data_IF_162231093444
#
_entry.id   IF_162231093444
#
_cell.length_a   1.000
_cell.length_b   1.000
_cell.length_c   1.000
_cell.angle_alpha   90.00
_cell.angle_beta   90.00
_cell.angle_gamma   90.00
#
_symmetry.space_group_name_H-M   'P 1'
#
loop_
_entity.id
_entity.type
_entity.pdbx_description
1 polymer ?
#
# COMPACT_ATOMS: atom_id res chain seq x y z
N UNK A 1 -20.06 16.40 -55.07
CA UNK A 1 -21.57 16.14 -55.58
C UNK A 1 -22.01 15.90 -53.87
N UNK A 2 -22.29 16.58 -53.08
CA UNK A 2 -24.20 17.37 -53.02
C UNK A 2 -24.96 16.30 -51.66
N UNK A 3 -25.15 17.13 -50.84
CA UNK A 3 -25.38 16.24 -50.01
C UNK A 3 -26.98 16.18 -50.09
N UNK A 4 -27.25 15.18 -50.40
CA UNK A 4 -28.71 14.08 -50.70
C UNK A 4 -29.88 14.95 -49.94
N UNK A 5 -30.72 16.52 -49.94
CA UNK A 5 -31.15 17.41 -49.47
C UNK A 5 -32.55 16.08 -48.78
N UNK A 6 -32.56 15.75 -47.64
CA UNK A 6 -33.81 15.23 -46.98
C UNK A 6 -35.67 15.42 -47.63
N UNK A 7 -35.91 14.41 -47.96
CA UNK A 7 -37.38 14.34 -48.62
C UNK A 7 -38.37 15.68 -46.91
N UNK A 8 -38.79 16.28 -47.50
CA UNK A 8 -39.44 17.31 -46.49
C UNK A 8 -40.90 16.40 -46.14
N UNK A 9 -40.67 16.11 -45.04
CA UNK A 9 -41.81 15.37 -44.33
C UNK A 9 -43.33 15.58 -44.15
N UNK A 10 -44.17 14.85 -44.60
CA UNK A 10 -45.86 15.22 -44.67
C UNK A 10 -46.30 15.63 -43.81
N UNK A 11 -46.95 16.73 -43.87
CA UNK A 11 -47.78 17.45 -42.34
C UNK A 11 -48.34 15.97 -41.18
N UNK A 12 -49.15 15.12 -41.97
CA UNK A 12 -49.31 14.16 -41.35
C UNK A 12 -48.07 13.25 -40.20
N UNK A 13 -47.03 13.09 -41.60
CA UNK A 13 -45.74 12.34 -40.60
C UNK A 13 -45.63 13.26 -39.19
N UNK A 14 -45.74 14.74 -39.39
CA UNK A 14 -44.83 15.44 -38.77
C UNK A 14 -45.89 15.65 -37.51
N UNK A 15 -47.56 15.37 -37.08
CA UNK A 15 -48.41 15.56 -36.60
C UNK A 15 -48.20 14.25 -35.69
N UNK A 16 -47.99 13.36 -36.10
CA UNK A 16 -48.11 11.65 -35.71
C UNK A 16 -46.55 11.43 -34.95
N UNK A 17 -45.25 12.32 -35.48
CA UNK A 17 -44.07 12.20 -34.45
C UNK A 17 -44.53 13.50 -33.30
N UNK A 18 -45.46 14.46 -33.64
CA UNK A 18 -45.93 15.30 -32.37
C UNK A 18 -46.18 14.75 -31.32
N UNK A 19 -47.32 13.85 -31.12
CA UNK A 19 -48.14 12.90 -31.24
C UNK A 19 -47.68 12.36 -29.88
N UNK A 20 -46.46 11.23 -30.64
CA UNK A 20 -45.76 10.38 -30.14
C UNK A 20 -44.86 10.90 -28.98
N UNK A 21 -44.17 11.96 -29.28
CA UNK A 21 -43.08 13.12 -28.39
C UNK A 21 -44.12 13.59 -27.37
N UNK A 22 -44.92 13.84 -27.56
CA UNK A 22 -45.81 14.15 -26.42
C UNK A 22 -46.62 13.36 -25.11
N UNK A 23 -46.71 11.76 -25.68
CA UNK A 23 -46.83 10.64 -25.17
C UNK A 23 -45.94 10.34 -24.37
N UNK A 24 -44.77 10.06 -24.89
CA UNK A 24 -43.16 9.62 -24.85
C UNK A 24 -42.99 11.17 -23.31
N UNK A 25 -43.14 12.29 -23.70
CA UNK A 25 -43.07 13.20 -22.41
C UNK A 25 -43.70 13.03 -21.75
N UNK A 26 -45.10 12.76 -21.23
CA UNK A 26 -46.18 12.66 -20.29
C UNK A 26 -45.90 11.47 -19.65
N UNK A 27 -45.47 9.95 -20.04
CA UNK A 27 -45.01 8.78 -19.55
C UNK A 27 -43.79 8.98 -18.70
N UNK A 28 -42.73 10.10 -19.13
CA UNK A 28 -41.98 10.62 -18.66
C UNK A 28 -42.22 10.97 -17.19
N UNK A 29 -43.09 12.03 -17.01
CA UNK A 29 -43.23 12.65 -15.92
C UNK A 29 -44.07 11.96 -15.56
N UNK A 30 -44.89 11.14 -15.65
CA UNK A 30 -45.39 10.22 -14.60
C UNK A 30 -44.60 8.93 -14.12
N UNK A 31 -43.48 8.86 -14.41
CA UNK A 31 -42.49 7.68 -14.32
C UNK A 31 -41.94 9.03 -12.91
N UNK A 32 -41.30 10.14 -12.98
CA UNK A 32 -40.65 11.04 -12.66
C UNK A 32 -41.27 10.91 -11.31
N UNK A 33 -42.98 11.82 -11.46
CA UNK A 33 -43.87 11.49 -10.27
C UNK A 33 -44.23 10.29 -9.56
N UNK A 34 -43.99 9.13 -9.91
CA UNK A 34 -44.08 8.32 -9.58
C UNK A 34 -42.50 7.34 -8.49
N UNK A 35 -41.45 8.27 -9.00
CA UNK A 35 -40.33 7.75 -8.33
C UNK A 35 -40.23 8.75 -7.13
N UNK A 36 -40.23 10.59 -7.81
CA UNK A 36 -40.64 10.86 -6.64
C UNK A 36 -41.28 10.81 -5.06
N UNK A 37 -42.50 10.28 -5.19
CA UNK A 37 -43.96 9.35 -4.13
C UNK A 37 -43.36 8.77 -3.41
N UNK A 38 -42.41 7.23 -4.00
CA UNK A 38 -41.75 6.56 -3.60
C UNK A 38 -40.56 6.51 -2.35
N UNK A 39 -39.46 7.96 -2.94
CA UNK A 39 -38.85 8.74 -2.39
C UNK A 39 -39.24 9.04 -1.69
N UNK A 40 -40.62 9.84 -1.17
CA UNK A 40 -40.81 10.47 -0.21
C UNK A 40 -41.57 9.70 0.94
N UNK A 41 -42.18 8.37 0.16
CA UNK A 41 -42.18 7.48 1.39
C UNK A 41 -41.03 6.52 1.92
N UNK A 42 -39.98 6.23 1.13
CA UNK A 42 -38.52 6.05 2.13
C UNK A 42 -38.04 7.25 2.94
N UNK A 43 -38.59 8.68 3.02
CA UNK A 43 -37.78 9.52 3.98
C UNK A 43 -38.28 9.17 5.45
N UNK A 44 -39.20 8.35 5.50
CA UNK A 44 -39.51 8.39 7.28
C UNK A 44 -38.47 7.22 7.60
N UNK A 45 -38.07 6.12 6.62
CA UNK A 45 -36.92 4.86 6.80
C UNK A 45 -35.55 5.31 6.78
N UNK A 46 -35.47 6.07 6.04
CA UNK A 46 -34.34 6.60 5.98
C UNK A 46 -33.63 7.76 6.95
N UNK A 47 -34.99 8.69 7.84
CA UNK A 47 -34.25 9.67 8.95
C UNK A 47 -34.11 8.47 10.10
N UNK A 48 -34.86 7.36 10.29
CA UNK A 48 -35.00 6.87 11.25
C UNK A 48 -33.14 5.84 10.95
N UNK A 49 -32.95 5.44 10.19
CA UNK A 49 -31.76 4.89 9.63
C UNK A 49 -30.39 5.61 10.15
N UNK A 50 -30.41 7.37 9.38
CA UNK A 50 -29.90 7.92 9.94
C UNK A 50 -29.35 8.47 11.64
N UNK A 51 -31.00 8.48 12.33
CA UNK A 51 -30.65 8.60 13.84
C UNK A 51 -30.07 7.19 14.70
N UNK A 52 -30.24 6.20 14.21
CA UNK A 52 -29.85 5.23 14.49
C UNK A 52 -27.96 4.98 14.39
N UNK A 53 -27.64 5.33 12.80
CA UNK A 53 -26.37 5.64 12.64
C UNK A 53 -25.72 6.58 13.35
N UNK A 54 -26.23 7.91 13.53
CA UNK A 54 -25.69 8.81 14.25
C UNK A 54 -25.18 8.38 15.33
N UNK A 55 -26.58 7.53 16.08
CA UNK A 55 -26.52 7.36 17.34
C UNK A 55 -24.85 5.99 17.98
N UNK A 56 -24.87 5.59 16.78
CA UNK A 56 -23.83 4.71 17.05
C UNK A 56 -22.05 5.07 16.71
N UNK A 57 -22.06 5.73 16.13
CA UNK A 57 -21.15 6.75 15.26
C UNK A 57 -20.70 7.55 16.67
N UNK A 58 -21.54 8.03 17.87
CA UNK A 58 -21.47 8.78 18.63
C UNK A 58 -20.98 8.15 19.94
N UNK A 59 -21.68 6.77 20.05
CA UNK A 59 -21.01 5.44 21.23
C UNK A 59 -19.79 5.42 20.33
N UNK A 60 -19.15 5.25 19.79
CA UNK A 60 -18.07 4.96 18.86
C UNK A 60 -16.77 6.06 19.34
N UNK A 61 -17.51 7.22 19.21
CA UNK A 61 -16.35 7.91 19.15
C UNK A 61 -16.17 8.57 20.92
N UNK A 62 -17.49 8.44 21.77
CA UNK A 62 -17.40 8.50 23.74
C UNK A 62 -16.32 7.80 23.83
N UNK A 63 -16.53 5.99 23.30
CA UNK A 63 -15.78 4.91 23.53
C UNK A 63 -14.12 5.71 23.00
N UNK A 64 -13.72 5.48 22.20
CA UNK A 64 -13.04 6.36 21.79
C UNK A 64 -11.99 7.56 22.65
N UNK A 65 -13.34 8.48 22.95
CA UNK A 65 -12.53 9.43 23.89
C UNK A 65 -12.13 9.01 24.87
N UNK A 66 -12.89 8.05 25.87
CA UNK A 66 -13.02 7.44 27.38
C UNK A 66 -11.42 6.69 27.12
N UNK A 67 -11.34 5.55 26.24
CA UNK A 67 -9.92 5.11 25.79
C UNK A 67 -8.57 5.98 25.94
N UNK A 68 -8.58 6.88 25.03
CA UNK A 68 -7.79 8.17 24.95
C UNK A 68 -7.47 8.78 26.35
N UNK A 69 -8.58 8.64 26.81
CA UNK A 69 -8.60 9.48 28.41
C UNK A 69 -7.57 8.63 29.30
N UNK A 70 -8.30 7.35 29.71
CA UNK A 70 -7.59 6.48 29.90
C UNK A 70 -5.35 6.07 29.57
N UNK A 71 -5.69 5.96 28.38
CA UNK A 71 -4.50 5.88 27.83
C UNK A 71 -3.25 7.24 28.53
N UNK A 72 -3.72 8.26 28.23
CA UNK A 72 -3.08 9.60 28.64
C UNK A 72 -3.00 9.48 30.33
N UNK A 73 -3.56 9.17 30.75
CA UNK A 73 -3.54 8.96 32.40
C UNK A 73 -2.32 7.89 32.72
N UNK A 74 -2.30 6.84 32.00
CA UNK A 74 -1.26 5.55 32.31
C UNK A 74 -0.56 5.59 31.80
N UNK A 75 -0.03 6.67 30.33
CA UNK A 75 1.07 6.80 29.54
C UNK A 75 2.24 7.83 30.02
N UNK A 76 3.21 7.87 29.99
CA UNK A 76 4.34 8.80 29.96
C UNK A 76 3.96 9.63 28.81
N UNK A 77 3.71 11.18 29.31
CA UNK A 77 3.99 12.48 27.83
C UNK A 77 5.27 12.08 27.00
N UNK A 78 5.44 11.90 26.12
CA UNK A 78 5.97 11.53 24.88
C UNK A 78 6.04 13.06 23.65
N UNK A 79 7.16 13.56 23.34
CA UNK A 79 7.50 13.97 22.38
C UNK A 79 8.19 13.21 21.19
N UNK A 80 7.05 13.05 20.11
CA UNK A 80 7.60 12.20 19.16
C UNK A 80 7.13 10.98 19.09
N UNK A 81 7.42 10.04 18.33
CA UNK A 81 7.18 8.57 17.94
C UNK A 81 7.30 7.66 18.92
N UNK A 82 8.57 7.93 19.45
CA UNK A 82 9.14 6.22 20.10
C UNK A 82 8.50 6.55 21.67
N UNK A 83 8.30 5.33 22.32
CA UNK A 83 7.77 5.57 23.64
C UNK A 83 9.05 5.66 24.32
N UNK A 84 8.93 6.47 25.85
CA UNK A 84 9.67 6.40 26.97
C UNK A 84 10.01 5.03 27.50
N UNK A 85 11.00 4.29 27.67
CA UNK A 85 11.69 3.00 27.88
C UNK A 85 12.25 3.63 29.19
N UNK A 86 11.98 3.19 30.45
CA UNK A 86 12.33 3.27 31.82
C UNK A 86 14.13 2.52 31.55
N UNK A 87 14.91 3.19 31.99
CA UNK A 87 16.43 2.90 32.29
C UNK A 87 16.46 1.67 33.20
N UNK A 88 17.59 0.46 33.25
CA UNK A 88 17.68 -0.35 34.54
C UNK A 88 18.01 1.02 35.47
N UNK A 89 17.47 0.90 36.94
CA UNK A 89 17.85 1.41 37.99
C UNK A 89 19.07 0.59 38.70
N UNK A 90 19.88 1.65 38.75
CA UNK A 90 21.02 1.42 39.74
C UNK A 90 20.44 1.42 41.32
N UNK A 91 20.89 -0.35 41.16
CA UNK A 91 19.92 -0.37 43.14
C UNK A 91 21.46 -1.26 44.04
N UNK A 92 22.07 -0.72 44.95
CA UNK A 92 22.93 -1.20 45.56
C UNK A 92 22.50 -2.50 46.52
N UNK A 93 23.55 -3.51 46.01
CA UNK A 93 23.46 -4.81 46.19
C UNK A 93 23.47 -5.00 47.83
N UNK A 94 23.31 -6.09 48.40
CA UNK A 94 22.89 -6.35 50.02
C UNK A 94 24.53 -5.98 50.40
N UNK A 95 25.52 -6.26 49.71
CA UNK A 95 26.77 -6.53 50.30
C UNK A 95 27.56 -4.79 50.58
N UNK A 96 26.66 -3.94 49.57
CA UNK A 96 27.02 -2.73 49.20
C UNK A 96 26.77 -1.45 50.03
N UNK A 97 25.39 -2.22 50.82
CA UNK A 97 24.10 -1.41 51.61
C UNK A 97 24.81 -1.29 53.13
N UNK A 98 25.84 -0.53 53.09
CA UNK A 98 26.36 0.29 54.23
C UNK A 98 25.56 1.43 55.12
N UNK A 99 26.03 0.98 56.82
CA UNK A 99 25.10 1.66 57.88
C UNK A 99 25.93 3.17 57.78
N UNK A 100 26.77 3.27 57.23
CA UNK A 100 27.15 4.75 57.43
C UNK A 100 27.44 5.38 55.59
N UNK A 101 27.19 6.39 55.71
CA UNK A 101 26.97 7.86 54.39
C UNK A 101 28.76 7.80 54.08
N UNK A 102 29.42 7.74 54.67
CA UNK A 102 30.90 7.78 54.44
C UNK A 102 31.19 6.74 53.31
N UNK A 103 30.53 5.77 53.65
CA UNK A 103 31.48 4.34 52.62
C UNK A 103 30.22 4.11 51.12
N UNK A 104 29.65 5.09 51.26
CA UNK A 104 28.55 4.89 50.26
C UNK A 104 29.08 5.65 49.11
N UNK A 105 29.53 4.43 47.64
CA UNK A 105 29.64 4.88 46.56
C UNK A 105 28.90 6.24 45.50
N UNK A 106 29.76 7.10 45.55
CA UNK A 106 28.63 8.41 44.22
C UNK A 106 28.32 7.83 42.92
N UNK A 107 27.37 7.73 42.51
CA UNK A 107 26.20 7.54 41.76
C UNK A 107 27.08 7.89 40.24
N UNK A 108 27.49 6.74 39.61
CA UNK A 108 28.61 6.84 38.13
C UNK A 108 27.66 7.73 37.19
N UNK A 109 26.37 7.58 37.37
CA UNK A 109 25.16 7.82 35.81
C UNK A 109 23.98 9.04 36.55
N UNK A 110 24.46 9.97 37.33
CA UNK A 110 23.59 11.07 37.06
C UNK A 110 23.13 11.37 36.09
N UNK A 111 23.70 11.82 35.20
CA UNK A 111 23.57 12.22 34.19
C UNK A 111 22.40 11.62 33.25
N UNK A 112 22.64 10.45 33.02
CA UNK A 112 22.00 9.59 32.33
C UNK A 112 20.51 9.52 32.82
N UNK A 113 20.48 9.48 34.33
CA UNK A 113 19.04 9.94 35.02
C UNK A 113 18.58 11.30 34.83
N UNK A 114 19.04 12.43 34.53
CA UNK A 114 18.33 13.30 34.69
C UNK A 114 18.16 13.40 33.31
N UNK A 115 18.81 13.00 32.20
CA UNK A 115 18.23 12.96 30.77
C UNK A 115 16.93 11.68 30.46
N UNK A 116 17.18 10.71 30.98
CA UNK A 116 15.91 9.81 30.98
C UNK A 116 14.73 10.46 31.60
N UNK A 117 14.72 11.50 32.77
CA UNK A 117 13.71 12.34 33.55
C UNK A 117 13.02 13.50 32.86
N UNK A 118 14.38 13.99 31.80
CA UNK A 118 13.85 15.01 31.01
C UNK A 118 13.10 14.24 29.91
N UNK A 119 13.03 13.20 29.51
CA UNK A 119 12.87 12.67 28.49
C UNK A 119 11.16 11.94 28.62
N UNK A 120 11.15 11.22 30.25
CA UNK A 120 10.04 11.14 30.90
C UNK A 120 8.91 12.23 30.85
N UNK A 121 9.38 13.24 31.16
CA UNK A 121 8.26 14.94 31.24
C UNK A 121 8.29 15.33 29.98
N UNK A 122 8.60 14.52 28.89
CA UNK A 122 8.61 15.27 27.56
C UNK A 122 9.42 16.33 27.30
N UNK A 123 10.39 16.75 27.88
CA UNK A 123 11.13 18.01 27.51
C UNK A 123 12.02 17.62 26.74
N UNK A 124 12.66 16.51 26.45
CA UNK A 124 13.40 15.60 25.18
C UNK A 124 12.60 14.88 24.66
N UNK A 125 12.66 14.86 23.51
CA UNK A 125 12.32 13.48 22.53
C UNK A 125 13.17 12.11 23.18
N UNK A 126 12.55 11.06 22.82
CA UNK A 126 12.93 10.03 22.87
C UNK A 126 13.68 9.61 21.40
N UNK A 127 14.70 9.35 21.14
CA UNK A 127 15.31 9.24 19.84
C UNK A 127 16.47 7.48 20.43
N UNK A 128 15.68 6.55 19.24
CA UNK A 128 16.31 5.33 19.32
C UNK A 128 17.70 5.32 18.53
N UNK A 129 18.60 5.19 18.57
CA UNK A 129 19.86 5.21 17.89
C UNK A 129 19.47 4.26 16.58
N UNK A 130 19.17 4.85 15.19
CA UNK A 130 19.00 3.85 14.27
C UNK A 130 20.17 3.44 14.07
N UNK A 131 20.07 1.71 14.46
CA UNK A 131 21.11 0.57 14.01
C UNK A 131 21.16 0.82 12.01
N UNK A 132 22.56 1.16 11.61
CA UNK A 132 22.75 1.04 10.05
C UNK A 132 22.89 -0.28 9.80
N UNK A 133 21.64 -0.96 9.75
CA UNK A 133 21.91 -2.12 9.12
C UNK A 133 22.95 -1.78 7.53
N UNK A 134 24.03 -2.57 7.66
CA UNK A 134 24.27 -2.20 6.12
C UNK A 134 23.59 -2.95 5.34
N UNK A 135 23.13 -2.55 4.39
CA UNK A 135 22.33 -3.31 3.01
C UNK A 135 23.35 -4.52 2.72
N UNK A 136 23.12 -5.45 2.48
CA UNK A 136 24.40 -6.48 2.00
C UNK A 136 23.64 -6.44 0.54
N UNK A 137 25.10 -5.79 -0.48
CA UNK A 137 25.21 -5.32 -1.35
C UNK A 137 24.93 -6.81 -2.60
N UNK A 138 24.33 -6.61 -3.41
CA UNK A 138 23.88 -8.26 -3.90
C UNK A 138 25.08 -8.06 -5.05
N UNK A 139 26.05 -9.25 -4.23
CA UNK A 139 27.38 -9.73 -5.10
C UNK A 139 26.90 -10.49 -6.40
N UNK A 140 27.15 -9.57 -7.34
CA UNK A 140 26.86 -10.16 -8.73
C UNK A 140 28.45 -11.03 -9.38
N UNK A 141 28.39 -12.75 -9.20
CA UNK A 141 29.04 -13.11 -9.80
C UNK A 141 29.52 -13.27 -11.24
N UNK A 142 30.33 -12.79 -11.99
CA UNK A 142 30.16 -12.87 -13.36
C UNK A 142 30.95 -14.15 -13.80
N UNK A 143 30.50 -14.96 -13.68
CA UNK A 143 31.05 -16.07 -14.90
C UNK A 143 31.38 -15.47 -16.24
N UNK A 144 32.77 -15.22 -16.56
CA UNK A 144 33.70 -14.93 -17.49
C UNK A 144 33.81 -15.81 -18.85
N UNK A 145 33.63 -17.14 -18.45
CA UNK A 145 33.98 -18.46 -19.28
C UNK A 145 33.30 -19.06 -19.55
N UNK A 146 31.77 -18.79 -19.02
CA UNK A 146 31.03 -19.50 -19.30
C UNK A 146 30.36 -19.41 -21.15
N UNK A 147 30.57 -18.09 -21.15
CA UNK A 147 30.49 -17.19 -22.84
C UNK A 147 31.13 -18.27 -23.90
N UNK A 148 32.30 -18.21 -23.51
CA UNK A 148 34.01 -18.64 -24.62
C UNK A 148 33.18 -20.29 -24.83
N UNK A 149 32.90 -20.94 -23.23
CA UNK A 149 32.98 -22.36 -23.36
C UNK A 149 31.55 -22.53 -24.39
N UNK A 150 29.82 -21.81 -24.66
CA UNK A 150 29.07 -21.68 -25.44
C UNK A 150 29.69 -21.69 -26.89
N UNK A 151 30.60 -20.38 -27.20
CA UNK A 151 31.30 -20.38 -28.43
C UNK A 151 32.00 -21.27 -28.99
N UNK A 152 32.70 -21.97 -28.19
CA UNK A 152 33.45 -23.29 -28.95
C UNK A 152 32.81 -24.09 -29.11
N UNK A 153 31.60 -24.07 -28.15
CA UNK A 153 30.69 -25.86 -28.88
C UNK A 153 29.89 -25.25 -30.14
N UNK A 154 29.43 -24.03 -30.11
CA UNK A 154 28.79 -23.83 -31.64
C UNK A 154 29.99 -23.98 -32.53
N UNK A 155 31.06 -23.08 -32.50
CA UNK A 155 31.97 -23.48 -33.65
C UNK A 155 32.43 -25.22 -33.59
N UNK A 156 32.59 -26.08 -33.33
CA UNK A 156 32.66 -27.47 -33.51
C UNK A 156 31.18 -28.12 -33.88
N UNK A 157 30.41 -27.35 -33.68
CA UNK A 157 29.08 -27.98 -34.04
C UNK A 157 29.28 -27.52 -35.27
N UNK A 158 29.23 -26.37 -36.13
CA UNK A 158 29.26 -25.97 -37.26
C UNK A 158 30.25 -26.88 -38.57
N UNK A 159 31.78 -27.01 -37.84
CA UNK A 159 32.60 -28.02 -38.17
C UNK A 159 32.26 -29.43 -38.64
N UNK A 160 31.29 -29.87 -37.60
CA UNK A 160 31.14 -31.22 -37.62
C UNK A 160 30.08 -31.23 -38.84
N UNK A 161 29.10 -30.27 -39.05
CA UNK A 161 27.77 -30.34 -40.12
C UNK A 161 28.60 -29.90 -41.54
N UNK A 162 29.80 -28.95 -41.38
CA UNK A 162 30.64 -28.99 -42.56
C UNK A 162 31.28 -30.46 -43.42
N UNK A 163 31.47 -30.94 -42.08
CA UNK A 163 32.48 -32.17 -42.40
C UNK A 163 31.86 -33.07 -42.85
N UNK A 164 30.41 -33.26 -42.42
CA UNK A 164 29.25 -34.45 -43.17
C UNK A 164 28.56 -33.52 -44.33
N UNK A 165 28.49 -32.39 -44.42
CA UNK A 165 28.66 -32.21 -46.10
C UNK A 165 29.17 -32.22 -46.99
N UNK A 166 30.56 -32.29 -46.67
CA UNK A 166 31.65 -32.60 -47.45
C UNK A 166 31.54 -33.98 -48.08
N UNK A 167 31.59 -35.07 -47.08
CA UNK A 167 31.28 -36.37 -46.74
C UNK A 167 30.02 -36.81 -48.25
N UNK A 168 29.15 -36.44 -47.50
CA UNK A 168 27.72 -36.54 -48.55
C UNK A 168 28.22 -36.17 -49.88
N UNK A 169 28.58 -34.53 -50.21
CA UNK A 169 29.02 -34.14 -51.59
C UNK A 169 29.92 -35.10 -52.37
N UNK A 170 31.26 -35.75 -51.47
CA UNK A 170 31.72 -36.54 -52.49
C UNK A 170 31.46 -38.06 -52.46
N UNK A 171 30.65 -38.38 -51.89
CA UNK A 171 29.87 -39.86 -51.85
C UNK A 171 29.01 -39.56 -52.79
N UNK A 172 28.39 -38.27 -53.38
CA UNK A 172 27.19 -37.82 -54.30
C UNK A 172 28.08 -37.97 -55.59
N UNK A 173 29.15 -36.96 -55.90
CA UNK A 173 30.40 -37.50 -56.59
C UNK A 173 30.79 -38.47 -57.29
N UNK A 174 31.05 -39.47 -56.22
CA UNK A 174 31.66 -40.82 -56.62
C UNK A 174 30.36 -41.20 -57.12
N UNK A 175 29.22 -41.21 -56.54
CA UNK A 175 27.92 -42.07 -57.09
C UNK A 175 27.50 -41.29 -58.69
N UNK A 176 27.80 -40.02 -59.38
CA UNK A 176 28.00 -39.95 -60.30
C UNK A 176 28.57 -40.07 -61.30
N UNK A 177 29.90 -40.65 -61.25
CA UNK A 177 31.25 -40.86 -62.06
C UNK A 177 31.29 -42.54 -62.39
N UNK A 178 29.99 -43.06 -61.79
CA UNK A 178 30.01 -44.54 -62.17
C UNK A 178 29.00 -44.96 -62.62
#
# INVERSE_FOLDING_TARGET
KGARRAEKKSRSKRNREAAVRAAEKLLEERRRLKKQRHELSHLKQLNAEIETETAEQQRLRLRREANESERARSRTPRLGKTPFVNGAIQVLASDEIFHNLRRLKSHPMMLKDRFLSMQQRGTIETRRIAQLQKKKKREVEYDNRASAAKAEAGRDEILAMTRERKKMAKKLKRAAAK
#
